data_IF_478002790256
#
_entry.id   IF_478002790256
#
_cell.length_a   1.000
_cell.length_b   1.000
_cell.length_c   1.000
_cell.angle_alpha   90.00
_cell.angle_beta   90.00
_cell.angle_gamma   90.00
#
_symmetry.space_group_name_H-M   'P 1'
#
loop_
_entity.id
_entity.type
_entity.pdbx_description
1 polymer ?
#
# COMPACT_ATOMS: atom_id res chain seq x y z
N UNK A 1 25.25 0.14 -18.59
CA UNK A 1 23.84 -1.10 -18.54
C UNK A 1 23.05 -0.39 -17.06
N UNK A 2 22.12 -0.34 -17.48
CA UNK A 2 21.03 0.20 -16.26
C UNK A 2 20.75 -1.00 -15.57
N UNK A 3 21.19 -0.44 -14.00
CA UNK A 3 20.88 -1.50 -12.60
C UNK A 3 19.35 -1.57 -12.50
N UNK A 4 18.82 -2.22 -13.07
CA UNK A 4 16.68 -2.24 -13.16
C UNK A 4 16.78 -2.80 -11.78
N UNK A 5 16.61 -2.15 -10.93
CA UNK A 5 16.58 -3.31 -9.46
C UNK A 5 14.98 -3.84 -9.19
N UNK A 6 15.44 -5.02 -8.74
CA UNK A 6 14.17 -6.43 -9.24
C UNK A 6 13.03 -6.19 -8.55
N UNK A 7 12.71 -4.68 -7.86
CA UNK A 7 11.48 -4.38 -7.44
C UNK A 7 11.13 -3.17 -8.20
N UNK A 8 11.51 -2.77 -8.96
CA UNK A 8 11.21 -1.80 -10.47
C UNK A 8 10.77 -3.14 -11.82
N UNK A 9 11.28 -4.09 -11.81
CA UNK A 9 10.98 -4.69 -12.91
C UNK A 9 9.93 -5.57 -12.46
N UNK A 10 9.67 -5.81 -11.21
CA UNK A 10 8.55 -6.63 -10.44
C UNK A 10 7.31 -5.71 -10.50
N UNK A 11 7.16 -4.60 -10.39
CA UNK A 11 6.37 -3.20 -10.66
C UNK A 11 5.61 -3.53 -12.05
N UNK A 12 6.61 -2.89 -12.85
CA UNK A 12 6.51 -2.63 -14.49
C UNK A 12 5.67 -4.18 -14.88
N UNK A 13 6.05 -5.08 -14.34
CA UNK A 13 6.08 -6.40 -14.60
C UNK A 13 4.33 -6.73 -14.55
N UNK A 14 3.79 -6.60 -13.16
CA UNK A 14 2.61 -6.76 -12.79
C UNK A 14 1.39 -5.75 -13.49
N UNK A 15 1.57 -4.47 -14.11
CA UNK A 15 1.40 -3.68 -14.53
C UNK A 15 0.96 -3.85 -16.06
N UNK A 16 2.17 -4.59 -16.72
CA UNK A 16 2.01 -5.50 -18.09
C UNK A 16 1.47 -6.04 -18.12
N UNK A 17 1.19 -7.12 -17.29
CA UNK A 17 0.83 -8.26 -17.32
C UNK A 17 -0.60 -8.27 -17.17
N UNK A 18 -1.12 -6.95 -16.42
CA UNK A 18 -2.92 -7.23 -16.04
C UNK A 18 -3.29 -6.32 -16.43
N UNK A 19 -2.55 -5.20 -17.12
CA UNK A 19 -3.41 -4.89 -18.50
C UNK A 19 -3.02 -5.55 -20.14
N UNK A 20 -2.11 -6.35 -19.95
CA UNK A 20 -2.80 -7.42 -21.01
C UNK A 20 -3.66 -8.70 -21.20
N UNK A 21 -3.43 -8.78 -19.67
CA UNK A 21 -4.90 -9.95 -19.42
C UNK A 21 -6.11 -9.19 -19.44
N UNK A 22 -6.13 -8.04 -18.92
CA UNK A 22 -7.52 -7.22 -19.33
C UNK A 22 -7.94 -6.75 -20.78
N UNK A 23 -6.95 -6.68 -21.79
CA UNK A 23 -6.59 -6.40 -22.94
C UNK A 23 -7.24 -7.96 -23.70
N UNK A 24 -6.75 -8.89 -23.34
CA UNK A 24 -7.04 -10.28 -23.97
C UNK A 24 -8.41 -10.88 -23.72
N UNK A 25 -8.65 -10.55 -22.32
CA UNK A 25 -10.08 -10.76 -22.00
C UNK A 25 -11.39 -10.21 -22.41
N UNK A 26 -10.93 -8.53 -23.07
CA UNK A 26 -11.79 -7.75 -23.00
C UNK A 26 -12.03 -8.46 -24.55
N UNK A 27 -10.74 -8.16 -25.71
CA UNK A 27 -11.08 -9.30 -27.39
C UNK A 27 -11.74 -10.82 -27.07
N UNK A 28 -11.59 -11.32 -26.06
CA UNK A 28 -11.67 -12.49 -26.02
C UNK A 28 -13.96 -12.49 -25.94
N UNK A 29 -14.15 -11.62 -24.72
CA UNK A 29 -15.42 -10.95 -24.78
C UNK A 29 -16.16 -10.66 -25.35
N UNK A 30 -15.68 -10.00 -26.53
CA UNK A 30 -16.38 -8.66 -27.69
C UNK A 30 -16.50 -10.22 -28.35
N UNK A 31 -15.67 -10.87 -28.69
CA UNK A 31 -16.04 -11.99 -29.86
C UNK A 31 -17.24 -13.02 -29.45
N UNK A 32 -17.57 -12.86 -27.97
CA UNK A 32 -18.63 -13.74 -27.72
C UNK A 32 -20.26 -13.03 -27.14
N UNK A 33 -19.68 -11.34 -26.85
CA UNK A 33 -21.37 -10.62 -26.46
C UNK A 33 -21.47 -9.80 -27.06
N UNK A 34 -20.57 -9.14 -27.96
CA UNK A 34 -20.67 -7.87 -28.66
C UNK A 34 -20.44 -6.51 -27.93
N UNK A 35 -20.86 -6.47 -26.90
CA UNK A 35 -20.43 -4.95 -25.88
C UNK A 35 -18.79 -4.85 -25.37
N UNK A 36 -18.42 -3.76 -25.81
CA UNK A 36 -16.90 -3.55 -25.13
C UNK A 36 -16.99 -3.09 -23.46
N UNK A 37 -16.42 -4.57 -23.24
CA UNK A 37 -16.43 -4.33 -21.57
C UNK A 37 -15.18 -3.52 -21.31
N UNK A 38 -15.41 -2.33 -20.60
CA UNK A 38 -14.16 -1.61 -20.37
C UNK A 38 -13.68 -1.25 -19.18
N UNK A 39 -14.72 -2.26 -17.99
CA UNK A 39 -14.54 -2.58 -16.72
C UNK A 39 -13.23 -2.97 -16.49
N UNK A 40 -12.57 -4.08 -17.44
CA UNK A 40 -11.45 -4.21 -17.11
C UNK A 40 -10.41 -3.88 -16.70
N UNK A 41 -9.94 -3.13 -17.55
CA UNK A 41 -9.41 -2.03 -17.55
C UNK A 41 -8.81 -1.14 -16.31
N UNK A 42 -10.45 -0.98 -15.58
CA UNK A 42 -10.00 -0.52 -14.30
C UNK A 42 -9.42 -1.52 -12.84
N UNK A 43 -9.95 -2.85 -13.17
CA UNK A 43 -9.28 -3.54 -12.32
C UNK A 43 -8.16 -3.55 -12.58
N UNK A 44 -7.29 -3.68 -13.67
CA UNK A 44 -5.82 -4.05 -14.14
C UNK A 44 -5.11 -2.84 -13.36
N UNK A 45 -5.87 -1.73 -13.08
CA UNK A 45 -5.01 -0.17 -12.63
C UNK A 45 -4.99 -0.65 -10.90
N UNK A 46 -6.59 -1.37 -10.78
CA UNK A 46 -6.43 -1.55 -9.30
C UNK A 46 -5.54 -2.12 -8.54
N UNK A 47 -5.60 -3.55 -9.37
CA UNK A 47 -4.55 -4.97 -9.10
C UNK A 47 -3.20 -4.03 -9.18
N UNK A 48 -2.73 -3.49 -9.87
CA UNK A 48 -1.29 -2.67 -10.59
C UNK A 48 -1.13 -2.00 -9.47
N UNK A 49 -2.02 -1.22 -8.79
CA UNK A 49 -1.56 -0.01 -7.43
C UNK A 49 -1.43 -0.92 -6.16
N UNK A 50 -2.03 -2.72 -6.10
CA UNK A 50 -1.76 -2.99 -4.83
C UNK A 50 -0.39 -3.50 -5.03
N UNK A 51 -0.12 -4.44 -6.31
CA UNK A 51 1.16 -4.68 -5.99
C UNK A 51 2.61 -4.03 -6.24
N UNK A 52 2.23 -2.85 -6.99
CA UNK A 52 3.23 -1.76 -7.15
C UNK A 52 3.06 -0.74 -6.06
N UNK A 53 3.96 0.68 -5.71
CA UNK A 53 3.94 1.70 -4.99
C UNK A 53 3.39 2.76 -6.71
N UNK A 54 2.66 4.20 -6.32
CA UNK A 54 1.94 5.25 -7.34
C UNK A 54 2.20 5.09 -8.55
N UNK A 55 3.91 4.47 -8.70
CA UNK A 55 4.38 4.56 -10.24
C UNK A 55 3.83 3.18 -10.98
N UNK A 56 3.26 2.22 -10.45
CA UNK A 56 2.52 0.74 -10.87
C UNK A 56 1.48 1.51 -11.55
N UNK A 57 0.26 2.01 -10.82
CA UNK A 57 -0.82 2.84 -11.32
C UNK A 57 -0.75 3.39 -12.22
N UNK A 58 -0.19 4.44 -12.11
CA UNK A 58 0.25 5.07 -13.15
C UNK A 58 0.43 4.63 -14.77
N UNK A 59 1.63 3.50 -14.55
CA UNK A 59 1.88 3.00 -15.59
C UNK A 59 0.88 2.21 -16.20
N UNK A 60 0.03 1.62 -15.43
CA UNK A 60 -1.03 0.43 -16.09
C UNK A 60 -2.07 1.48 -16.25
N UNK A 61 -2.17 3.09 -16.27
CA UNK A 61 -3.39 3.80 -16.50
C UNK A 61 -2.93 4.51 -17.69
N UNK A 62 -1.23 4.24 -17.97
CA UNK A 62 -1.04 4.98 -19.13
C UNK A 62 -1.29 3.99 -20.31
N UNK A 63 -0.79 2.49 -19.79
CA UNK A 63 -0.42 1.62 -21.31
C UNK A 63 -2.13 0.99 -21.47
N UNK A 64 -3.48 1.13 -20.25
CA UNK A 64 -4.54 0.88 -21.01
C UNK A 64 -5.01 2.20 -21.64
N UNK A 65 -4.47 3.32 -21.18
CA UNK A 65 -4.87 4.28 -22.39
C UNK A 65 -4.77 4.12 -23.76
N UNK A 66 -3.41 3.66 -24.04
CA UNK A 66 -2.67 3.87 -25.30
C UNK A 66 -3.28 1.95 -25.74
N UNK A 67 -3.79 1.29 -25.09
CA UNK A 67 -4.59 0.11 -25.32
C UNK A 67 -5.77 0.42 -25.35
N UNK A 68 -6.28 0.92 -24.99
CA UNK A 68 -7.83 2.04 -25.50
C UNK A 68 -7.66 2.58 -26.63
N UNK A 69 -6.69 3.28 -26.89
CA UNK A 69 -6.93 4.34 -28.37
C UNK A 69 -6.21 3.32 -29.62
N UNK A 70 -5.90 2.49 -29.87
CA UNK A 70 -5.14 1.64 -30.39
C UNK A 70 -6.13 0.48 -31.07
N UNK A 71 -6.72 -0.21 -29.87
CA UNK A 71 -7.59 -1.28 -29.95
C UNK A 71 -8.78 -0.65 -30.33
N UNK A 72 -9.29 0.15 -29.57
CA UNK A 72 -10.72 0.01 -29.38
C UNK A 72 -11.07 1.35 -29.93
N UNK A 73 -10.23 2.73 -30.32
CA UNK A 73 -10.83 3.44 -30.89
C UNK A 73 -11.05 3.72 -32.64
N UNK A 74 -11.68 4.13 -32.77
CA UNK A 74 -12.05 4.24 -34.91
C UNK A 74 -11.52 5.33 -34.76
N UNK A 75 -10.45 5.21 -36.42
CA UNK A 75 -10.04 4.30 -36.58
C UNK A 75 -9.04 3.57 -36.12
N UNK A 76 -9.40 1.85 -36.20
CA UNK A 76 -8.53 0.89 -35.56
C UNK A 76 -7.09 0.48 -36.17
N UNK A 77 -6.30 0.44 -35.32
CA UNK A 77 -4.69 0.37 -35.18
C UNK A 77 -4.69 2.08 -35.39
N UNK A 78 -4.93 3.30 -35.55
CA UNK A 78 -4.63 4.59 -35.66
C UNK A 78 -4.60 5.48 -34.42
N UNK A 79 -3.69 6.19 -33.85
CA UNK A 79 -3.87 7.33 -32.73
C UNK A 79 -4.37 8.14 -33.63
N UNK A 80 -5.28 7.98 -34.50
CA UNK A 80 -6.44 9.44 -34.65
C UNK A 80 -7.61 9.48 -33.94
N UNK A 81 -7.95 10.59 -33.16
CA UNK A 81 -9.25 10.47 -32.22
C UNK A 81 -10.14 11.56 -32.91
N UNK A 82 -10.90 11.00 -33.70
CA UNK A 82 -11.89 11.99 -35.09
C UNK A 82 -13.34 11.83 -33.92
N UNK A 83 -13.59 10.78 -32.80
CA UNK A 83 -15.09 10.55 -32.21
C UNK A 83 -14.88 11.64 -30.58
N UNK A 84 -15.69 12.32 -30.45
CA UNK A 84 -15.64 13.18 -29.19
C UNK A 84 -15.97 12.25 -28.48
N UNK A 85 -16.93 11.02 -27.97
CA UNK A 85 -16.87 9.92 -27.33
C UNK A 85 -15.59 9.55 -26.81
N UNK A 86 -15.03 8.69 -27.51
CA UNK A 86 -14.00 8.32 -27.18
C UNK A 86 -12.83 9.39 -26.56
N UNK A 87 -12.45 10.44 -26.67
CA UNK A 87 -12.03 11.54 -26.39
C UNK A 87 -12.31 11.58 -24.87
N UNK A 88 -13.95 11.90 -24.60
CA UNK A 88 -14.53 12.35 -23.03
C UNK A 88 -14.03 10.71 -22.75
N UNK A 89 -13.98 9.54 -23.12
CA UNK A 89 -14.00 8.32 -22.37
C UNK A 89 -11.98 8.01 -21.81
N UNK A 90 -11.24 8.60 -22.50
CA UNK A 90 -9.79 8.28 -22.34
C UNK A 90 -9.36 9.52 -20.96
N UNK A 91 -10.37 11.10 -21.25
CA UNK A 91 -10.28 11.82 -19.94
C UNK A 91 -10.72 11.13 -19.10
N UNK A 92 -12.22 11.14 -18.83
CA UNK A 92 -12.25 9.86 -17.50
C UNK A 92 -11.71 8.93 -16.82
N UNK A 93 -11.24 8.03 -17.77
CA UNK A 93 -10.38 6.92 -17.64
C UNK A 93 -9.25 7.54 -16.90
N UNK A 94 -8.26 8.67 -17.47
CA UNK A 94 -6.76 9.05 -17.13
C UNK A 94 -7.70 9.39 -15.72
N UNK A 95 -8.36 10.32 -15.14
CA UNK A 95 -8.93 11.29 -14.31
C UNK A 95 -9.01 9.79 -13.05
N UNK A 96 -9.75 9.03 -13.40
CA UNK A 96 -10.36 7.63 -12.45
C UNK A 96 -8.97 6.75 -12.31
N UNK A 97 -8.12 6.69 -13.07
CA UNK A 97 -7.47 6.01 -12.55
C UNK A 97 -5.73 6.67 -11.91
N UNK A 98 -5.85 8.48 -12.39
CA UNK A 98 -5.14 9.24 -11.09
C UNK A 98 -5.81 9.05 -9.64
N UNK A 99 -7.08 9.59 -9.39
CA UNK A 99 -7.81 9.15 -8.09
C UNK A 99 -7.81 7.93 -7.90
N UNK A 100 -7.51 6.82 -8.44
CA UNK A 100 -7.08 5.60 -7.98
C UNK A 100 -5.73 5.58 -7.25
N UNK A 101 -4.84 5.80 -8.51
CA UNK A 101 -3.55 6.19 -7.62
C UNK A 101 -3.30 6.93 -6.70
N UNK A 102 -4.05 7.94 -6.51
CA UNK A 102 -3.75 8.91 -5.49
C UNK A 102 -4.28 8.44 -4.27
N UNK A 103 -5.22 7.89 -3.95
CA UNK A 103 -6.16 7.44 -2.56
C UNK A 103 -5.34 6.48 -2.40
N UNK A 104 -4.51 5.34 -3.03
CA UNK A 104 -4.16 4.21 -2.69
C UNK A 104 -2.87 4.70 -1.70
N UNK A 105 -2.20 5.87 -2.79
CA UNK A 105 -0.69 6.40 -2.17
C UNK A 105 -0.96 6.99 -0.64
N UNK A 106 -2.12 7.70 -0.75
CA UNK A 106 -2.28 8.52 0.93
C UNK A 106 -2.89 7.01 1.97
N UNK A 107 -3.42 6.19 1.55
CA UNK A 107 -3.86 5.05 2.50
C UNK A 107 -2.42 4.03 2.78
N UNK A 108 -1.67 4.10 1.91
CA UNK A 108 -0.51 3.12 2.20
C UNK A 108 1.05 4.03 3.19
N UNK A 109 0.79 5.63 2.93
CA UNK A 109 1.16 6.69 3.64
C UNK A 109 0.72 6.59 4.71
N UNK A 110 -0.27 6.63 4.84
CA UNK A 110 -1.04 6.58 6.26
C UNK A 110 -0.55 4.94 7.33
N UNK A 111 -1.01 4.05 6.39
CA UNK A 111 -0.67 3.33 7.39
C UNK A 111 1.01 2.93 7.64
N UNK A 112 1.86 3.39 6.61
CA UNK A 112 3.41 3.32 7.17
C UNK A 112 3.36 4.11 8.69
N UNK A 113 3.26 5.25 8.17
CA UNK A 113 3.45 6.27 9.58
C UNK A 113 2.60 5.66 10.74
N UNK A 114 2.09 4.79 10.61
CA UNK A 114 1.13 3.83 12.18
C UNK A 114 2.05 2.87 12.31
N UNK A 115 2.85 2.03 11.19
CA UNK A 115 3.48 0.91 11.71
C UNK A 115 4.81 1.23 12.57
N UNK A 116 5.43 2.67 11.77
CA UNK A 116 6.44 3.61 12.22
C UNK A 116 6.52 3.97 13.77
N UNK A 117 5.66 4.45 13.80
CA UNK A 117 5.23 4.63 14.89
C UNK A 117 5.01 4.01 16.24
N UNK A 118 4.17 2.34 15.91
CA UNK A 118 4.00 1.41 16.84
C UNK A 118 5.14 0.91 17.28
N UNK A 119 6.36 0.61 16.06
CA UNK A 119 7.59 0.39 16.53
C UNK A 119 8.30 0.89 17.24
N UNK A 120 8.21 2.13 17.18
CA UNK A 120 9.04 3.11 17.69
C UNK A 120 8.82 3.33 19.56
N UNK A 121 7.41 3.28 19.49
CA UNK A 121 6.50 3.21 20.76
C UNK A 121 7.12 2.13 21.58
N UNK A 122 6.86 0.92 20.91
CA UNK A 122 7.34 -0.43 21.33
C UNK A 122 8.90 -0.74 21.68
N UNK A 123 10.06 0.20 20.76
CA UNK A 123 10.89 0.06 21.19
C UNK A 123 11.06 1.19 22.16
N UNK A 124 10.76 2.08 22.36
CA UNK A 124 11.20 3.03 23.72
C UNK A 124 10.26 2.29 25.01
N UNK A 125 9.33 1.93 24.92
CA UNK A 125 9.03 1.22 26.05
C UNK A 125 10.05 0.02 26.15
N UNK A 126 10.27 -0.74 26.06
CA UNK A 126 11.19 -1.94 25.84
C UNK A 126 12.78 -1.33 26.53
N UNK A 127 13.06 -0.36 25.63
CA UNK A 127 14.06 0.56 26.31
C UNK A 127 14.05 1.10 27.71
N UNK A 128 12.51 1.86 28.17
CA UNK A 128 12.85 2.27 29.48
C UNK A 128 12.37 1.58 30.57
N UNK A 129 11.61 0.32 30.45
CA UNK A 129 11.58 -1.11 31.15
C UNK A 129 13.03 -1.74 31.29
N UNK A 130 14.25 -1.57 30.54
CA UNK A 130 15.89 -1.80 30.54
C UNK A 130 16.00 -1.28 31.53
N UNK A 131 16.18 0.09 31.63
CA UNK A 131 16.59 1.37 31.93
C UNK A 131 16.07 0.94 33.51
N UNK A 132 15.07 0.99 33.65
CA UNK A 132 14.56 0.58 35.01
C UNK A 132 14.96 -1.14 35.84
N UNK A 133 14.88 -1.68 35.40
CA UNK A 133 15.17 -3.13 35.70
C UNK A 133 16.99 -2.74 35.74
N UNK A 134 17.82 -2.46 35.23
CA UNK A 134 19.05 -2.22 35.38
C UNK A 134 19.65 -1.25 36.64
N UNK A 135 18.49 -0.64 36.93
CA UNK A 135 18.80 0.27 37.93
C UNK A 135 19.88 0.09 39.18
N UNK A 136 20.84 0.23 39.50
CA UNK A 136 20.84 0.42 40.99
C UNK A 136 20.24 0.54 42.73
N UNK A 137 19.48 1.48 41.90
CA UNK A 137 17.92 1.70 42.82
C UNK A 137 17.22 1.25 42.99
N UNK A 138 16.52 0.78 43.82
CA UNK A 138 14.82 0.28 44.04
C UNK A 138 13.74 1.24 43.23
N UNK A 139 13.27 0.69 42.05
CA UNK A 139 12.25 1.66 42.03
C UNK A 139 11.04 1.32 42.02
N UNK A 140 10.10 1.91 42.55
CA UNK A 140 8.64 1.79 43.23
C UNK A 140 7.65 2.84 42.30
N UNK A 141 6.72 2.58 41.51
CA UNK A 141 5.37 2.93 41.08
C UNK A 141 4.39 2.83 41.60
N UNK A 142 3.80 3.03 42.20
CA UNK A 142 2.80 3.01 43.12
C UNK A 142 1.48 3.61 42.10
N UNK A 143 0.17 3.58 41.88
CA UNK A 143 -0.71 4.39 41.33
C UNK A 143 -1.94 5.11 41.98
N UNK A 144 -2.65 6.25 41.37
CA UNK A 144 -3.43 6.82 42.31
C UNK A 144 -4.33 6.00 43.47
N UNK A 145 -4.43 4.96 43.44
CA UNK A 145 -5.17 3.87 44.71
C UNK A 145 -3.70 3.56 45.66
N UNK A 146 -2.59 3.56 45.80
CA UNK A 146 -1.81 3.33 45.99
C UNK A 146 -1.04 1.81 46.24
N UNK A 147 -1.80 0.96 44.61
CA UNK A 147 -1.24 0.19 45.04
C UNK A 147 -0.14 -0.21 43.71
N UNK A 148 0.65 -1.24 43.78
CA UNK A 148 1.72 -1.24 42.98
C UNK A 148 1.95 -1.32 41.24
N UNK A 149 2.08 -0.52 40.55
CA UNK A 149 2.14 -0.40 39.08
C UNK A 149 3.56 -0.99 38.25
N UNK A 150 4.46 -0.69 39.23
CA UNK A 150 5.64 -1.25 38.77
C UNK A 150 6.84 -1.34 39.95
N UNK A 151 7.07 -2.62 40.17
CA UNK A 151 8.54 -2.68 41.20
C UNK A 151 9.76 -3.26 40.12
N UNK A 152 11.43 -2.74 40.07
CA UNK A 152 11.96 -3.10 39.65
C UNK A 152 12.59 -4.17 40.47
N UNK A 153 13.69 -5.48 39.77
CA UNK A 153 14.27 -6.24 40.75
C UNK A 153 14.77 -5.84 41.86
N UNK A 154 15.82 -4.91 41.43
CA UNK A 154 16.50 -4.19 42.69
C UNK A 154 16.03 -3.93 44.12
N UNK A 155 14.22 -3.02 43.87
CA UNK A 155 13.69 -2.83 44.92
C UNK A 155 13.19 -4.34 45.58
N UNK A 156 12.88 -5.15 44.93
CA UNK A 156 12.38 -6.53 45.62
C UNK A 156 13.70 -7.00 46.50
N UNK A 157 14.68 -7.44 45.97
CA UNK A 157 16.04 -7.68 46.42
C UNK A 157 16.59 -6.49 48.02
N UNK A 158 16.03 -5.51 47.81
CA UNK A 158 16.19 -4.58 48.88
C UNK A 158 15.32 -4.72 49.92
N UNK A 159 14.22 -5.04 49.33
CA UNK A 159 12.86 -5.43 50.16
C UNK A 159 13.04 -6.95 51.05
N UNK A 160 13.75 -7.78 50.45
CA UNK A 160 13.80 -9.30 50.66
C UNK A 160 12.43 -9.77 50.07
N UNK A 161 11.35 -9.58 49.24
CA UNK A 161 10.91 -9.98 48.78
C UNK A 161 11.03 -10.41 47.30
N UNK A 162 10.29 -11.20 46.83
CA UNK A 162 10.21 -11.81 45.52
C UNK A 162 9.21 -10.39 44.80
N UNK A 163 9.34 -10.47 43.31
CA UNK A 163 8.50 -9.78 42.53
C UNK A 163 7.44 -10.21 42.22
N UNK A 164 6.91 -11.49 42.40
CA UNK A 164 5.70 -11.64 42.05
C UNK A 164 5.02 -11.34 43.80
N UNK A 165 5.49 -11.78 45.06
CA UNK A 165 5.09 -11.15 46.23
C UNK A 165 4.77 -9.54 46.26
N UNK A 166 4.89 -8.59 45.28
CA UNK A 166 5.03 -7.33 45.18
C UNK A 166 3.63 -6.68 44.06
N UNK A 167 3.24 -7.74 43.38
CA UNK A 167 2.67 -7.17 42.59
C UNK A 167 0.89 -7.90 42.79
#
# INVERSE_FOLDING_TARGET
>A
MLNVNRSQLQRYGVAVLSVGLALLLTILLEALIQPKILILFFAAVTVSVWFGELTGGLAATGLSIVAIAYFFSPPLYSLAIDSSTDRFQLITFGLVGLLISSLNADLRNSKRRTRTTFAQLQASEERYRQILDTSYEGIWLLNTELRTEYANQRLAEMLGYSLEEMQ
#
